data_IF_267745822704
#
_entry.id   IF_267745822704
#
_cell.length_a   1.000
_cell.length_b   1.000
_cell.length_c   1.000
_cell.angle_alpha   90.00
_cell.angle_beta   90.00
_cell.angle_gamma   90.00
#
_symmetry.space_group_name_H-M   'P 1'
#
loop_
_entity.id
_entity.type
_entity.pdbx_description
1 polymer ?
#
# COMPACT_ATOMS: atom_id res chain seq x y z
N UNK A 1 -21.87 -22.54 15.36
CA UNK A 1 -22.31 -22.28 13.67
C UNK A 1 -20.68 -22.39 13.69
N UNK A 2 -20.47 -23.10 13.17
CA UNK A 2 -19.14 -23.25 11.92
C UNK A 2 -18.08 -22.68 11.34
N UNK A 3 -17.26 -21.64 12.35
CA UNK A 3 -16.41 -20.90 12.01
C UNK A 3 -14.93 -21.93 10.98
N UNK A 4 -16.00 -21.97 9.64
CA UNK A 4 -14.35 -22.54 8.65
C UNK A 4 -14.27 -21.03 7.70
N UNK A 5 -13.47 -20.61 8.42
CA UNK A 5 -12.67 -19.33 8.11
C UNK A 5 -11.48 -20.24 8.09
N UNK A 6 -10.98 -20.89 7.04
CA UNK A 6 -9.57 -20.87 6.47
C UNK A 6 -9.45 -19.45 6.57
N UNK A 7 -8.50 -18.79 7.07
CA UNK A 7 -8.53 -16.90 7.03
C UNK A 7 -8.03 -16.71 5.89
N UNK A 8 -8.73 -15.98 5.09
CA UNK A 8 -8.79 -15.24 3.69
C UNK A 8 -7.39 -14.61 4.06
N UNK A 9 -7.01 -13.71 4.81
CA UNK A 9 -6.08 -13.26 5.25
C UNK A 9 -4.90 -13.98 5.43
N UNK A 10 -4.41 -14.89 5.81
CA UNK A 10 -3.57 -15.86 5.39
C UNK A 10 -3.59 -16.84 4.10
N UNK A 11 -4.53 -16.84 3.70
CA UNK A 11 -4.27 -17.03 1.47
C UNK A 11 -3.23 -15.99 1.26
N UNK A 12 -3.78 -14.46 1.50
CA UNK A 12 -3.43 -13.27 1.24
C UNK A 12 -1.81 -13.31 1.48
N UNK A 13 -1.34 -13.22 2.67
CA UNK A 13 0.11 -13.59 3.07
C UNK A 13 0.75 -14.36 2.62
N UNK A 14 0.16 -15.75 2.46
CA UNK A 14 1.00 -17.10 2.09
C UNK A 14 1.27 -16.68 -0.05
N UNK A 15 0.51 -15.98 -0.47
CA UNK A 15 0.52 -15.30 -1.79
C UNK A 15 1.61 -14.40 -2.15
N UNK A 16 1.49 -12.99 -1.03
CA UNK A 16 2.33 -12.39 -1.14
C UNK A 16 4.19 -12.92 -1.20
N UNK A 17 3.66 -13.51 0.08
CA UNK A 17 5.23 -14.72 -0.15
C UNK A 17 5.44 -15.33 -1.31
N UNK A 18 4.85 -15.73 -1.79
CA UNK A 18 5.53 -16.96 -3.27
C UNK A 18 5.03 -15.52 -4.17
N UNK A 19 4.97 -14.56 -4.18
CA UNK A 19 4.76 -13.17 -5.68
C UNK A 19 6.40 -12.76 -5.04
N UNK A 20 7.33 -13.26 -3.87
CA UNK A 20 8.69 -13.55 -3.72
C UNK A 20 8.88 -11.88 -2.85
N UNK A 21 7.66 -11.39 -1.69
CA UNK A 21 7.90 -10.37 -1.18
C UNK A 21 8.58 -11.09 -0.13
N UNK A 22 9.07 -10.19 0.61
CA UNK A 22 10.19 -10.81 1.85
C UNK A 22 9.72 -10.94 3.71
N UNK A 23 8.53 -10.10 3.51
CA UNK A 23 7.30 -10.50 4.41
C UNK A 23 6.46 -9.73 4.55
N UNK A 24 5.37 -10.36 4.90
CA UNK A 24 3.78 -10.15 4.98
C UNK A 24 3.10 -9.92 5.39
N UNK A 25 2.65 -9.15 6.62
CA UNK A 25 1.71 -8.83 7.62
C UNK A 25 0.35 -7.93 7.62
N UNK A 26 -0.76 -9.03 7.88
CA UNK A 26 -1.97 -7.91 8.35
C UNK A 26 -2.23 -7.18 9.13
N UNK A 27 -2.18 -5.98 9.54
CA UNK A 27 -2.29 -4.82 10.19
C UNK A 27 -3.88 -4.10 10.66
N UNK A 28 -4.20 -3.71 11.28
CA UNK A 28 -5.19 -2.76 11.89
C UNK A 28 -5.33 -1.48 11.17
N UNK A 29 -6.09 -1.31 11.03
CA UNK A 29 -5.76 0.47 10.02
C UNK A 29 -5.60 1.53 10.81
N UNK A 30 -6.31 1.06 11.62
CA UNK A 30 -5.87 1.73 13.26
C UNK A 30 -4.65 2.21 13.86
N UNK A 31 -3.85 1.45 13.71
CA UNK A 31 -2.16 1.50 13.80
C UNK A 31 -1.48 2.41 12.93
N UNK A 32 -2.17 2.58 11.52
CA UNK A 32 -1.51 3.45 10.99
C UNK A 32 -1.54 4.97 11.30
N UNK A 33 -0.81 5.81 11.68
CA UNK A 33 -0.49 6.42 11.64
C UNK A 33 -0.10 8.09 10.65
N UNK A 34 -0.86 8.86 10.02
CA UNK A 34 -1.00 9.73 9.40
C UNK A 34 -0.09 11.33 9.71
N UNK A 35 1.18 11.19 9.08
CA UNK A 35 1.76 12.59 10.01
C UNK A 35 1.34 13.64 9.21
N UNK A 36 1.31 15.05 9.23
CA UNK A 36 1.26 16.25 8.70
C UNK A 36 2.95 16.39 8.20
N UNK A 37 3.65 16.34 9.02
CA UNK A 37 5.60 16.46 8.76
C UNK A 37 6.06 15.84 7.39
N UNK A 38 5.25 14.66 7.35
CA UNK A 38 5.57 14.02 5.91
C UNK A 38 5.19 14.42 4.93
N UNK A 39 4.14 15.65 4.66
CA UNK A 39 3.59 16.37 3.29
C UNK A 39 4.77 17.38 3.37
N UNK A 40 5.06 18.31 4.96
CA UNK A 40 6.17 18.95 4.86
C UNK A 40 7.66 18.47 4.00
N UNK A 41 7.81 17.36 4.57
CA UNK A 41 9.14 16.53 4.24
C UNK A 41 9.01 16.91 2.45
N UNK A 42 8.07 16.14 1.81
CA UNK A 42 7.90 16.37 0.62
C UNK A 42 7.51 17.63 -0.01
N UNK A 43 6.78 18.33 0.57
CA UNK A 43 7.16 19.93 0.18
C UNK A 43 8.46 20.84 -0.14
N UNK A 44 9.07 20.54 0.87
CA UNK A 44 10.20 21.32 1.72
C UNK A 44 11.70 20.76 0.89
N UNK A 45 11.28 19.18 1.05
CA UNK A 45 12.45 18.34 1.15
C UNK A 45 12.76 17.83 -0.29
N UNK A 46 12.29 17.44 -1.19
CA UNK A 46 11.67 16.38 -2.58
C UNK A 46 12.33 17.17 -3.38
N UNK A 47 13.42 17.22 -4.64
CA UNK A 47 13.89 17.69 -5.82
C UNK A 47 12.43 17.24 -6.82
N UNK A 48 11.43 16.51 -6.23
CA UNK A 48 10.27 16.11 -7.44
C UNK A 48 9.52 16.77 -7.02
N UNK A 49 9.21 17.42 -5.98
CA UNK A 49 7.71 18.81 -5.31
C UNK A 49 7.20 18.86 -7.12
N UNK A 50 6.00 18.61 -7.45
CA UNK A 50 5.41 19.43 -8.37
C UNK A 50 5.63 18.33 -10.24
N UNK A 51 6.20 17.75 -9.93
CA UNK A 51 6.72 16.99 -10.99
C UNK A 51 5.90 15.87 -11.99
N UNK A 52 5.33 15.07 -11.39
CA UNK A 52 4.62 14.05 -11.76
C UNK A 52 3.13 13.87 -11.14
N UNK A 53 1.97 12.97 -11.51
CA UNK A 53 0.52 12.82 -10.69
C UNK A 53 1.10 11.65 -9.28
N UNK A 54 2.27 11.05 -8.98
CA UNK A 54 2.78 11.00 -7.67
C UNK A 54 3.36 12.06 -6.57
N UNK A 55 3.27 12.99 -6.94
CA UNK A 55 3.67 14.10 -6.00
C UNK A 55 2.33 15.18 -5.99
N UNK A 56 2.76 16.32 -5.34
CA UNK A 56 1.62 17.43 -4.81
C UNK A 56 1.97 18.04 -6.16
N UNK A 57 0.53 18.59 -6.55
CA UNK A 57 -0.92 18.65 -6.30
C UNK A 57 -1.95 17.96 -5.96
N UNK A 58 -1.29 16.78 -6.84
CA UNK A 58 -2.11 15.51 -7.10
C UNK A 58 -2.33 14.61 -6.33
N UNK A 59 -1.41 14.25 -5.22
CA UNK A 59 -1.58 12.82 -4.05
C UNK A 59 -2.89 14.04 -3.48
N UNK A 60 -3.31 12.63 -2.24
CA UNK A 60 -4.05 13.01 -1.61
C UNK A 60 -3.94 13.65 -0.18
N UNK A 61 -4.24 14.45 0.52
CA UNK A 61 -4.19 15.51 1.55
C UNK A 61 -4.12 15.04 2.76
N UNK A 62 -3.42 15.40 4.00
CA UNK A 62 -3.39 14.35 5.24
C UNK A 62 -4.71 14.42 5.44
N UNK A 63 -5.75 15.32 5.56
CA UNK A 63 -7.27 14.77 5.93
C UNK A 63 -8.01 14.25 4.92
N UNK A 64 -7.36 13.60 3.86
CA UNK A 64 -8.08 12.71 3.10
C UNK A 64 -7.36 11.56 3.12
N UNK A 65 -6.05 11.03 3.37
CA UNK A 65 -5.88 9.91 3.66
C UNK A 65 -6.28 9.27 5.05
N UNK A 66 -6.13 10.43 6.26
CA UNK A 66 -7.05 9.89 7.08
C UNK A 66 -8.58 9.88 7.09
N UNK A 67 -9.50 10.10 6.04
CA UNK A 67 -10.67 9.93 5.89
C UNK A 67 -10.83 8.02 4.94
N UNK A 68 -9.71 8.14 4.28
CA UNK A 68 -9.58 6.79 3.50
C UNK A 68 -9.31 5.77 4.04
N UNK A 69 -8.39 5.91 5.30
CA UNK A 69 -7.93 4.69 5.97
C UNK A 69 -8.84 4.55 7.22
N UNK A 70 -10.06 5.23 7.26
CA UNK A 70 -11.18 4.88 8.38
C UNK A 70 -12.00 3.90 7.25
N UNK A 71 -12.34 4.07 6.14
CA UNK A 71 -13.22 2.95 5.38
C UNK A 71 -12.51 1.68 5.11
N UNK A 72 -11.55 1.38 5.66
CA UNK A 72 -10.76 -0.04 5.83
C UNK A 72 -10.37 0.03 7.71
N UNK A 73 -10.92 -1.90 8.05
CA UNK A 73 -10.31 -2.27 9.21
C UNK A 73 -9.11 -3.14 9.05
N UNK A 74 -8.88 -3.56 8.07
CA UNK A 74 -7.37 -4.54 7.80
C UNK A 74 -6.64 -3.51 6.98
N UNK A 75 -5.78 -4.18 6.65
CA UNK A 75 -4.40 -3.70 5.79
C UNK A 75 -3.26 -4.54 5.61
N UNK A 76 -2.73 -5.17 4.38
CA UNK A 76 -1.61 -6.13 4.18
C UNK A 76 -0.86 -5.11 4.23
N UNK A 77 0.21 -4.87 5.21
CA UNK A 77 1.35 -4.72 4.92
C UNK A 77 2.68 -5.51 4.29
N UNK A 78 3.68 -4.95 3.23
CA UNK A 78 4.28 -5.74 2.36
C UNK A 78 6.23 -5.56 2.83
N UNK A 79 6.89 -6.01 2.57
CA UNK A 79 8.12 -5.76 3.28
C UNK A 79 9.12 -5.90 1.70
N UNK A 80 10.25 -5.52 1.48
CA UNK A 80 10.66 -6.17 0.21
C UNK A 80 12.19 -4.57 0.56
N UNK A 81 13.03 -5.17 -0.35
CA UNK A 81 14.33 -3.85 -1.33
C UNK A 81 13.74 -3.60 -2.58
N UNK A 82 12.71 -3.73 -3.52
CA UNK A 82 13.04 -3.33 -4.70
C UNK A 82 11.42 -2.77 -4.36
N UNK A 83 11.61 -1.46 -4.68
CA UNK A 83 10.69 -0.30 -4.52
C UNK A 83 9.64 -0.93 -5.79
N UNK A 84 9.90 -0.64 -6.98
CA UNK A 84 9.22 -0.66 -8.15
C UNK A 84 8.49 -2.35 -8.44
N UNK A 85 9.27 -2.92 -7.91
CA UNK A 85 8.80 -4.60 -8.26
C UNK A 85 7.72 -4.41 -7.18
N UNK A 86 7.89 -3.85 -5.67
CA UNK A 86 6.98 -4.30 -4.79
C UNK A 86 5.51 -3.37 -5.09
N UNK A 87 6.09 -2.05 -5.56
CA UNK A 87 4.43 -1.42 -6.29
C UNK A 87 3.88 -2.71 -7.66
N UNK A 88 4.48 -3.32 -8.07
CA UNK A 88 4.47 -4.30 -9.17
C UNK A 88 3.27 -5.59 -8.15
N UNK A 89 4.08 -5.78 -7.39
CA UNK A 89 3.00 -6.85 -6.45
C UNK A 89 2.07 -6.29 -6.12
N UNK A 90 2.25 -5.32 -4.83
CA UNK A 90 0.76 -5.14 -4.62
C UNK A 90 -0.27 -4.57 -5.43
N UNK A 91 -0.02 -3.99 -6.46
CA UNK A 91 -1.44 -4.70 -7.68
C UNK A 91 -1.90 -5.62 -8.33
N UNK A 92 -0.69 -6.62 -8.20
CA UNK A 92 -1.03 -8.33 -8.28
C UNK A 92 -1.59 -9.01 -7.69
N UNK A 93 -1.35 -8.16 -5.49
CA UNK A 93 -2.22 -8.57 -4.65
C UNK A 93 -3.78 -7.75 -4.48
N UNK A 94 -3.32 -6.79 -4.75
CA UNK A 94 -5.02 -5.79 -4.87
C UNK A 94 -6.00 -7.09 -5.91
N UNK A 95 -5.59 -7.34 -7.19
CA UNK A 95 -6.59 -8.41 -8.00
C UNK A 95 -6.77 -9.40 -7.42
N UNK A 96 -5.43 -10.01 -6.83
CA UNK A 96 -6.02 -11.44 -6.01
C UNK A 96 -7.22 -10.99 -4.31
N UNK A 97 -6.96 -10.16 -3.94
CA UNK A 97 -7.74 -9.66 -2.57
C UNK A 97 -9.39 -9.74 -3.27
N UNK A 98 -9.36 -8.95 -4.36
CA UNK A 98 -10.87 -8.85 -5.18
C UNK A 98 -11.13 -10.22 -5.73
N UNK A 99 -10.65 -11.11 -6.59
CA UNK A 99 -11.13 -12.51 -6.59
C UNK A 99 -11.40 -13.02 -4.99
N UNK A 100 -10.58 -12.92 -4.19
CA UNK A 100 -11.41 -13.53 -2.85
C UNK A 100 -12.59 -12.91 -1.72
N UNK A 101 -12.89 -12.10 -2.79
CA UNK A 101 -14.20 -10.82 -2.48
C UNK A 101 -14.29 -9.79 -1.60
N UNK A 102 -12.78 -9.07 -1.73
CA UNK A 102 -12.75 -8.17 -1.52
C UNK A 102 -13.09 -6.78 -2.24
N UNK A 103 -14.28 -6.25 -2.69
CA UNK A 103 -14.34 -5.90 -3.73
C UNK A 103 -13.48 -4.20 -3.52
N UNK A 104 -13.28 -3.83 -2.32
CA UNK A 104 -13.17 -2.37 -2.26
C UNK A 104 -11.05 -2.59 -1.52
N UNK A 105 -10.45 -3.59 -2.07
CA UNK A 105 -9.19 -3.60 -1.91
C UNK A 105 -8.66 -2.71 -2.86
N UNK A 106 -7.10 -2.23 -2.31
CA UNK A 106 -7.09 -0.44 -2.85
C UNK A 106 -5.38 -0.71 -2.36
N UNK A 107 -4.28 -0.64 -3.50
CA UNK A 107 -2.98 -1.04 -3.35
C UNK A 107 -2.30 0.67 -2.99
N UNK A 108 -1.75 0.97 -2.18
CA UNK A 108 -0.87 1.93 -1.67
C UNK A 108 0.14 1.95 -2.17
N UNK A 109 0.84 2.34 -3.43
CA UNK A 109 1.99 1.87 -3.66
C UNK A 109 3.18 2.86 -3.13
N UNK A 110 4.87 2.54 -3.21
CA UNK A 110 5.89 3.42 -2.69
C UNK A 110 6.08 4.25 -3.81
N UNK A 111 6.20 3.81 -4.79
CA UNK A 111 6.87 4.49 -6.07
C UNK A 111 6.34 3.82 -7.05
N UNK A 112 6.00 4.51 -8.53
CA UNK A 112 5.74 4.65 -9.68
C UNK A 112 6.32 3.04 -10.53
N UNK A 113 5.74 2.89 -11.57
CA UNK A 113 5.88 1.77 -12.21
C UNK A 113 7.14 2.21 -13.25
N UNK A 114 8.26 2.17 -13.44
CA UNK A 114 9.67 2.59 -14.13
C UNK A 114 10.78 2.56 -13.30
N UNK A 115 11.63 1.88 -14.42
CA UNK A 115 12.65 1.97 -14.04
C UNK A 115 13.92 2.83 -14.45
N UNK A 116 15.37 2.28 -13.60
CA UNK A 116 16.65 2.61 -13.19
C UNK A 116 17.05 3.90 -12.43
N UNK A 117 16.91 4.07 -11.13
CA UNK A 117 18.38 4.26 -11.22
C UNK A 117 18.03 6.25 -10.69
N UNK A 118 17.79 6.68 -10.34
CA UNK A 118 17.74 8.58 -9.95
C UNK A 118 18.78 8.05 -9.00
N UNK A 119 19.96 8.10 -8.87
CA UNK A 119 20.89 8.88 -7.78
C UNK A 119 20.98 10.15 -8.16
#
# INVERSE_FOLDING_TARGET
MSDNSVNSFDYLKTKALELGVEDAKIIDTETVFVGHWVQWKCQYGCSFYDEDASHRPLVPGVEEMKKLLKEYSKALLIHGFKGPTLSELAVKLEHEAIKEGYYKAFALISLPFGNTGST
#
